data_IF_175442113290
#
_entry.id   IF_175442113290
#
_cell.length_a   1.000
_cell.length_b   1.000
_cell.length_c   1.000
_cell.angle_alpha   90.00
_cell.angle_beta   90.00
_cell.angle_gamma   90.00
#
_symmetry.space_group_name_H-M   'P 1'
#
loop_
_entity.id
_entity.type
_entity.pdbx_description
1 polymer ?
#
# COMPACT_ATOMS: atom_id res chain seq x y z
N UNK A 1 -6.44 -8.60 17.40
CA UNK A 1 -6.05 -8.88 15.97
C UNK A 1 -7.45 -9.10 15.05
N UNK A 2 -7.91 -10.53 15.78
CA UNK A 2 -9.08 -11.23 15.06
C UNK A 2 -10.20 -10.54 15.33
N UNK A 3 -10.06 -10.04 16.68
CA UNK A 3 -11.58 -8.99 17.23
C UNK A 3 -11.31 -7.70 15.73
N UNK A 4 -10.46 -7.18 15.61
CA UNK A 4 -9.67 -5.84 15.12
C UNK A 4 -10.37 -6.44 13.36
N UNK A 5 -9.80 -7.10 13.25
CA UNK A 5 -10.34 -7.83 11.66
C UNK A 5 -11.85 -7.57 11.46
N UNK A 6 -12.71 -8.71 12.41
CA UNK A 6 -13.91 -8.52 12.46
C UNK A 6 -14.44 -7.30 12.12
N UNK A 7 -14.15 -6.52 13.41
CA UNK A 7 -14.68 -5.03 13.24
C UNK A 7 -14.55 -4.45 12.06
N UNK A 8 -13.77 -4.17 11.50
CA UNK A 8 -13.13 -3.60 10.17
C UNK A 8 -13.89 -4.00 9.38
N UNK A 9 -14.07 -5.30 8.54
CA UNK A 9 -14.97 -6.32 7.87
C UNK A 9 -16.24 -5.94 8.07
N UNK A 10 -16.97 -5.45 9.59
CA UNK A 10 -18.61 -5.49 9.83
C UNK A 10 -18.58 -3.84 9.34
N UNK A 11 -17.80 -2.87 9.65
CA UNK A 11 -17.91 -1.47 9.23
C UNK A 11 -17.92 -0.94 7.86
N UNK A 12 -16.76 -2.04 7.11
CA UNK A 12 -16.83 -2.11 5.38
C UNK A 12 -18.54 -2.24 4.92
N UNK A 13 -18.55 -3.57 5.54
CA UNK A 13 -19.71 -4.19 5.16
C UNK A 13 -21.07 -3.27 5.50
N UNK A 14 -21.57 -3.01 6.36
CA UNK A 14 -22.35 -2.11 6.88
C UNK A 14 -22.28 -0.49 6.41
N UNK A 15 -21.39 0.06 6.34
CA UNK A 15 -21.59 1.33 5.06
C UNK A 15 -21.30 0.94 3.53
N UNK A 16 -20.87 0.02 3.28
CA UNK A 16 -21.17 -0.04 1.75
C UNK A 16 -22.16 -0.68 1.75
N UNK A 17 -22.79 -0.98 2.49
CA UNK A 17 -24.65 -1.24 2.27
C UNK A 17 -25.66 -0.24 2.74
N UNK A 18 -25.11 0.91 3.44
CA UNK A 18 -25.61 1.73 3.43
C UNK A 18 -25.26 3.09 2.38
N UNK A 19 -25.02 2.75 1.81
CA UNK A 19 -24.67 3.05 0.84
C UNK A 19 -25.38 2.39 -0.78
N UNK A 20 -25.75 1.62 -0.33
CA UNK A 20 -26.20 0.96 -1.80
C UNK A 20 -25.94 -0.05 -2.64
N UNK A 21 -24.71 -0.59 -1.97
CA UNK A 21 -23.83 -1.52 -2.40
C UNK A 21 -24.54 -3.39 -2.10
N UNK A 22 -24.87 -4.36 -2.68
CA UNK A 22 -24.91 -5.60 -2.29
C UNK A 22 -23.67 -6.35 -1.95
N UNK A 23 -23.50 -6.34 -0.76
CA UNK A 23 -22.09 -6.89 -0.29
C UNK A 23 -21.77 -8.82 -0.33
N UNK A 24 -20.79 -9.33 -0.62
CA UNK A 24 -21.42 -10.43 -0.61
C UNK A 24 -21.20 -11.13 0.95
N UNK A 25 -21.59 -12.42 1.37
CA UNK A 25 -21.74 -12.71 2.24
C UNK A 25 -20.23 -13.34 3.05
N UNK A 26 -19.89 -12.90 4.16
CA UNK A 26 -18.53 -13.00 4.55
C UNK A 26 -17.99 -14.88 4.49
N UNK A 27 -18.56 -15.86 4.89
CA UNK A 27 -18.60 -17.02 4.87
C UNK A 27 -18.56 -17.52 3.32
N UNK A 28 -19.19 -16.72 2.31
CA UNK A 28 -19.17 -17.30 1.17
C UNK A 28 -18.26 -16.97 0.54
N UNK A 29 -17.49 -15.67 0.99
CA UNK A 29 -15.92 -14.77 0.65
C UNK A 29 -14.99 -16.02 1.30
N UNK A 30 -15.14 -16.00 2.38
CA UNK A 30 -13.78 -17.00 3.23
C UNK A 30 -13.72 -18.17 2.58
N UNK A 31 -14.98 -19.03 2.06
CA UNK A 31 -15.06 -20.46 1.32
C UNK A 31 -14.14 -20.26 -0.17
N UNK A 32 -14.48 -19.17 -0.75
CA UNK A 32 -13.67 -18.99 -1.76
C UNK A 32 -12.36 -19.01 -1.74
N UNK A 33 -12.03 -17.57 -0.61
CA UNK A 33 -10.50 -16.97 -0.24
C UNK A 33 -9.47 -18.70 0.13
N UNK A 34 -10.21 -19.47 0.88
CA UNK A 34 -9.75 -20.90 1.21
C UNK A 34 -9.31 -21.51 0.47
N UNK A 35 -10.48 -21.73 -0.29
CA UNK A 35 -10.47 -22.95 -2.25
C UNK A 35 -8.83 -22.25 -2.97
N UNK A 36 -8.93 -21.01 -3.29
CA UNK A 36 -7.63 -20.84 -3.88
C UNK A 36 -6.54 -20.03 -2.75
N UNK A 37 -6.85 -20.66 -1.56
CA UNK A 37 -5.52 -20.03 -0.77
C UNK A 37 -4.88 -18.63 -0.59
N UNK A 38 -5.97 -17.96 -1.23
CA UNK A 38 -5.51 -16.08 -1.02
C UNK A 38 -6.18 -15.74 0.62
N UNK A 39 -4.66 -15.36 1.00
CA UNK A 39 -3.98 -15.08 2.66
C UNK A 39 -4.38 -13.96 3.04
N UNK A 40 -4.10 -12.86 2.04
CA UNK A 40 -3.61 -11.51 2.10
C UNK A 40 -4.08 -10.37 0.55
N UNK A 41 -3.89 -9.23 0.86
CA UNK A 41 -4.04 -8.28 -0.02
C UNK A 41 -2.47 -8.94 -1.32
N UNK A 42 -1.76 -9.13 -0.85
CA UNK A 42 -0.32 -8.72 -1.62
C UNK A 42 -0.37 -9.71 -2.89
N UNK A 43 -1.34 -10.86 -2.68
CA UNK A 43 -1.74 -11.93 -3.69
C UNK A 43 -2.68 -12.42 -4.16
N UNK A 44 -3.49 -12.01 -5.25
CA UNK A 44 -4.96 -12.07 -5.49
C UNK A 44 -4.57 -13.18 -7.35
N UNK A 45 -4.47 -14.22 -6.92
CA UNK A 45 -4.81 -15.14 -8.57
C UNK A 45 -5.68 -14.89 -9.53
N UNK A 46 -5.54 -14.97 -10.57
CA UNK A 46 -6.16 -14.81 -11.74
C UNK A 46 -7.24 -15.68 -11.69
N UNK A 47 -7.39 -17.06 -11.04
CA UNK A 47 -8.43 -18.35 -11.06
C UNK A 47 -9.37 -17.37 -9.98
N UNK A 48 -8.50 -16.86 -8.83
CA UNK A 48 -9.34 -16.15 -7.75
C UNK A 48 -10.36 -15.24 -8.10
N UNK A 49 -10.08 -14.29 -8.82
CA UNK A 49 -10.91 -13.88 -9.68
C UNK A 49 -12.13 -13.72 -10.55
N UNK A 50 -11.58 -14.92 -11.45
CA UNK A 50 -12.85 -15.35 -11.78
C UNK A 50 -13.66 -16.28 -11.34
N UNK A 51 -13.49 -16.78 -10.65
CA UNK A 51 -14.16 -17.60 -9.48
C UNK A 51 -15.22 -16.67 -8.79
N UNK A 52 -14.62 -15.94 -8.20
CA UNK A 52 -15.64 -14.06 -7.81
C UNK A 52 -16.92 -13.73 -8.92
N UNK A 53 -16.31 -13.69 -10.71
CA UNK A 53 -16.96 -13.52 -11.34
C UNK A 53 -18.20 -14.98 -11.55
N UNK A 54 -17.62 -15.63 -11.46
CA UNK A 54 -18.52 -16.80 -12.85
C UNK A 54 -19.62 -17.27 -11.07
N UNK A 55 -18.88 -17.61 -9.90
CA UNK A 55 -19.57 -18.18 -9.00
C UNK A 55 -20.24 -17.42 -8.38
N UNK A 56 -20.06 -16.11 -7.89
CA UNK A 56 -20.06 -15.08 -7.19
C UNK A 56 -20.98 -13.60 -7.67
N UNK A 57 -21.08 -13.41 -8.41
CA UNK A 57 -21.31 -12.20 -9.52
C UNK A 57 -20.74 -11.23 -9.41
N UNK A 58 -19.50 -10.69 -8.68
CA UNK A 58 -18.65 -9.85 -7.78
C UNK A 58 -18.39 -9.02 -9.05
N UNK A 59 -18.77 -7.31 -9.37
CA UNK A 59 -18.38 -6.97 -9.81
C UNK A 59 -17.18 -6.18 -9.90
N UNK A 60 -17.17 -6.00 -8.10
CA UNK A 60 -16.04 -5.22 -7.83
C UNK A 60 -15.65 -5.61 -6.13
N UNK A 61 -14.59 -5.92 -6.46
CA UNK A 61 -13.39 -6.73 -4.88
C UNK A 61 -13.23 -5.39 -4.77
N UNK A 62 -13.19 -5.07 -3.37
CA UNK A 62 -12.37 -4.14 -2.35
C UNK A 62 -11.59 -5.21 -1.45
N UNK A 63 -10.24 -5.04 -1.70
CA UNK A 63 -8.73 -5.11 -0.76
C UNK A 63 -8.40 -3.95 0.03
N UNK A 64 -8.80 -4.32 1.15
CA UNK A 64 -8.55 -3.65 2.09
C UNK A 64 -7.22 -4.28 3.46
N UNK A 65 -6.41 -3.26 3.84
CA UNK A 65 -5.29 -3.40 4.70
C UNK A 65 -5.19 -2.41 5.65
N UNK A 66 -5.44 -2.92 6.75
CA UNK A 66 -4.65 -1.93 8.21
C UNK A 66 -4.02 -2.29 8.58
N UNK A 67 -2.79 -1.33 8.80
CA UNK A 67 -1.66 -0.88 9.19
C UNK A 67 -1.62 -0.31 10.00
N UNK A 68 -1.20 -1.14 11.45
CA UNK A 68 -0.96 -0.48 12.53
C UNK A 68 0.68 0.23 13.08
N UNK A 69 0.87 1.40 12.66
CA UNK A 69 2.59 1.79 13.41
C UNK A 69 2.38 2.83 14.67
N UNK A 70 2.66 2.32 15.87
CA UNK A 70 3.00 3.10 16.84
C UNK A 70 1.28 3.83 17.38
N UNK A 71 1.25 5.12 17.47
CA UNK A 71 0.15 5.30 18.20
C UNK A 71 -0.51 5.88 16.36
N UNK A 72 -0.96 5.06 14.95
CA UNK A 72 -1.26 5.20 14.03
C UNK A 72 -2.20 3.96 13.58
N UNK A 73 -3.49 4.32 12.97
CA UNK A 73 -4.01 3.29 12.47
C UNK A 73 -4.03 3.56 10.43
N UNK A 74 -3.61 2.78 9.33
CA UNK A 74 -3.55 3.68 8.44
C UNK A 74 -4.09 2.29 7.47
N UNK A 75 -5.06 3.32 6.98
CA UNK A 75 -6.18 1.99 6.16
C UNK A 75 -5.74 2.13 4.49
N UNK A 76 -5.59 0.98 3.89
CA UNK A 76 -5.25 1.22 2.33
C UNK A 76 -6.44 0.56 1.83
N UNK A 77 -7.24 1.16 0.94
CA UNK A 77 -7.96 0.15 -0.13
C UNK A 77 -7.85 0.30 -1.30
N UNK A 78 -7.95 -0.95 -2.38
CA UNK A 78 -8.14 -0.49 -3.78
C UNK A 78 -9.31 -1.42 -4.59
N UNK A 79 -9.82 -0.59 -4.99
CA UNK A 79 -10.81 -1.57 -5.77
C UNK A 79 -10.44 -2.05 -7.15
N UNK A 80 -10.82 -3.74 -7.15
CA UNK A 80 -10.62 -4.24 -8.79
C UNK A 80 -11.63 -4.47 -9.59
N UNK A 81 -12.29 -4.16 -10.41
CA UNK A 81 -12.80 -5.04 -11.29
C UNK A 81 -12.50 -6.54 -11.20
N UNK A 82 -12.83 -7.41 -11.11
CA UNK A 82 -12.72 -8.89 -10.71
C UNK A 82 -12.31 -9.26 -12.19
N UNK A 83 -13.51 -8.75 -13.53
CA UNK A 83 -13.31 -9.43 -14.58
C UNK A 83 -12.07 -8.94 -15.44
N UNK A 84 -11.33 -7.95 -15.18
CA UNK A 84 -10.44 -7.40 -15.84
C UNK A 84 -8.92 -7.11 -15.29
N UNK A 85 -9.25 -7.72 -13.60
CA UNK A 85 -7.90 -7.11 -12.71
C UNK A 85 -7.48 -5.69 -12.58
N UNK A 86 -7.99 -4.59 -13.64
CA UNK A 86 -8.05 -3.33 -13.44
C UNK A 86 -8.65 -2.58 -11.86
N UNK A 87 -7.64 -1.65 -11.76
CA UNK A 87 -7.52 -1.04 -10.65
C UNK A 87 -8.42 0.32 -11.06
N UNK A 88 -9.37 0.36 -10.13
CA UNK A 88 -11.07 1.17 -10.50
C UNK A 88 -10.55 2.30 -9.36
N UNK A 89 -10.17 2.19 -8.40
CA UNK A 89 -10.10 3.53 -7.10
C UNK A 89 -9.06 2.87 -6.07
N UNK A 90 -8.45 3.53 -5.75
CA UNK A 90 -7.17 3.53 -4.27
C UNK A 90 -7.75 4.67 -3.64
N UNK A 91 -7.73 3.84 -2.33
CA UNK A 91 -8.35 4.77 -1.31
C UNK A 91 -7.37 4.91 -0.19
N UNK A 92 -6.31 5.93 0.57
CA UNK A 92 -5.55 5.59 1.67
C UNK A 92 -5.94 6.58 2.76
N UNK A 93 -6.10 6.01 4.06
CA UNK A 93 -6.47 7.33 5.22
C UNK A 93 -5.78 6.96 6.48
N UNK A 94 -5.35 7.96 6.90
CA UNK A 94 -4.42 7.71 8.69
C UNK A 94 -5.52 8.03 9.74
N UNK A 95 -5.59 7.88 10.92
CA UNK A 95 -6.11 7.93 12.33
C UNK A 95 -5.14 7.74 12.62
N UNK A 96 -4.55 9.05 14.04
CA UNK A 96 -4.24 9.20 15.05
C UNK A 96 -4.71 8.74 15.93
N UNK A 97 -4.22 7.77 16.77
CA UNK A 97 -4.73 7.10 18.21
C UNK A 97 -4.33 8.24 18.88
N UNK A 98 -4.88 9.09 19.37
CA UNK A 98 -4.67 10.58 20.19
C UNK A 98 -4.25 10.07 21.79
N UNK A 99 -3.37 10.06 21.77
CA UNK A 99 -2.76 9.99 23.44
C UNK A 99 -3.67 10.09 24.41
N UNK A 100 -4.37 9.13 24.55
CA UNK A 100 -5.60 9.07 25.97
C UNK A 100 -4.92 9.01 27.27
N UNK A 101 -4.82 9.98 27.53
CA UNK A 101 -4.29 10.42 29.37
C UNK A 101 -5.20 9.35 30.42
N UNK A 102 -4.67 8.15 30.51
CA UNK A 102 -5.35 6.89 31.53
C UNK A 102 -4.20 5.66 30.98
N UNK A 103 -4.18 5.43 32.11
CA UNK A 103 -2.97 4.06 32.92
C UNK A 103 -3.06 2.85 31.70
N UNK A 104 -2.33 2.61 30.76
CA UNK A 104 -2.67 1.56 30.01
C UNK A 104 -2.12 0.41 29.72
N UNK A 105 -3.32 0.20 31.41
CA UNK A 105 -2.93 -1.46 31.75
C UNK A 105 -3.73 -2.55 31.13
N UNK A 106 -4.95 -1.97 30.99
CA UNK A 106 -6.22 -2.90 29.99
C UNK A 106 -7.36 -2.28 29.30
N UNK A 107 -6.52 -0.82 28.55
CA UNK A 107 -7.60 0.26 27.69
C UNK A 107 -7.58 -0.14 26.15
N UNK A 108 -6.11 -0.65 26.05
CA UNK A 108 -5.69 -0.34 24.37
C UNK A 108 -6.20 -0.96 23.46
N UNK A 109 -7.24 -2.28 23.98
CA UNK A 109 -8.01 -3.43 22.63
C UNK A 109 -9.48 -2.04 22.60
N UNK A 110 -9.65 -1.11 22.81
CA UNK A 110 -11.05 -0.55 22.70
C UNK A 110 -10.60 0.37 21.83
N UNK A 111 -9.03 1.45 22.18
CA UNK A 111 -9.73 2.69 21.02
C UNK A 111 -8.95 2.48 19.83
N UNK A 112 -8.18 1.42 20.05
CA UNK A 112 -7.47 0.86 18.56
C UNK A 112 -8.75 0.20 17.86
N UNK A 113 -10.20 -0.16 18.28
CA UNK A 113 -10.96 -0.56 17.64
C UNK A 113 -11.89 0.17 17.34
N UNK A 114 -12.08 1.36 18.10
CA UNK A 114 -12.64 2.53 17.43
C UNK A 114 -11.86 2.77 16.24
N UNK A 115 -10.58 3.36 16.80
CA UNK A 115 -9.66 4.49 15.51
C UNK A 115 -10.06 3.10 14.04
N UNK A 116 -9.89 1.79 14.03
CA UNK A 116 -10.10 0.88 12.82
C UNK A 116 -10.80 1.06 12.13
N UNK A 117 -12.22 1.32 13.52
CA UNK A 117 -13.69 1.32 13.01
C UNK A 117 -13.77 3.37 12.02
N UNK A 118 -13.20 3.98 12.62
CA UNK A 118 -13.41 5.28 12.22
C UNK A 118 -12.31 5.67 10.73
N UNK A 119 -11.81 4.52 10.51
CA UNK A 119 -10.45 4.92 9.45
C UNK A 119 -11.33 3.92 8.23
N UNK A 120 -11.92 2.88 8.84
CA UNK A 120 -12.52 2.17 7.62
C UNK A 120 -13.56 2.70 7.32
N UNK A 121 -14.69 3.47 8.02
CA UNK A 121 -15.79 4.62 7.27
C UNK A 121 -15.56 5.43 6.93
N UNK A 122 -14.50 5.93 6.69
CA UNK A 122 -13.71 7.70 6.15
C UNK A 122 -13.43 7.31 4.64
N UNK A 123 -12.84 5.43 4.59
CA UNK A 123 -11.97 5.01 3.34
C UNK A 123 -13.69 4.40 2.99
N UNK A 124 -14.73 3.96 3.03
CA UNK A 124 -16.03 3.27 2.59
C UNK A 124 -16.65 4.50 2.01
N UNK A 125 -16.86 5.83 2.73
CA UNK A 125 -17.61 6.97 2.54
C UNK A 125 -16.44 7.54 1.09
N UNK A 126 -15.08 7.52 1.27
CA UNK A 126 -14.35 8.13 0.28
C UNK A 126 -14.39 7.79 -1.16
N UNK A 127 -15.17 6.61 -1.35
CA UNK A 127 -15.09 5.53 -2.38
C UNK A 127 -16.35 5.87 -3.19
N UNK A 128 -16.81 6.63 -2.83
CA UNK A 128 -18.58 7.22 -3.49
C UNK A 128 -18.16 8.67 -4.88
N UNK A 129 -16.99 9.31 -4.30
CA UNK A 129 -16.37 10.39 -5.09
C UNK A 129 -15.91 9.84 -6.60
N UNK A 130 -16.69 9.64 -7.95
CA UNK A 130 -16.24 9.24 -9.28
C UNK A 130 -15.42 8.08 -9.21
N UNK A 131 -15.72 6.67 -9.62
CA UNK A 131 -15.14 6.02 -10.21
C UNK A 131 -14.42 6.46 -11.76
N UNK A 132 -12.67 6.88 -11.79
CA UNK A 132 -12.72 7.18 -13.04
C UNK A 132 -12.45 6.16 -13.82
N UNK A 133 -13.25 6.52 -14.73
CA UNK A 133 -13.45 5.97 -15.87
C UNK A 133 -12.08 5.40 -17.00
N UNK A 134 -11.21 4.51 -17.09
CA UNK A 134 -9.67 4.72 -17.46
C UNK A 134 -10.06 4.58 -18.47
N UNK A 135 -8.87 5.77 -19.52
CA UNK A 135 -8.86 6.11 -20.90
C UNK A 135 -8.74 4.84 -21.73
N UNK A 136 -10.11 4.23 -21.71
CA UNK A 136 -9.15 3.28 -22.85
C UNK A 136 -8.53 2.80 -23.80
N UNK A 137 -7.99 4.34 -24.60
CA UNK A 137 -7.50 4.28 -25.63
C UNK A 137 -6.09 3.99 -25.40
N UNK A 138 -5.32 3.74 -24.50
CA UNK A 138 -4.40 3.29 -23.89
C UNK A 138 -4.39 2.09 -23.29
N UNK A 139 -3.52 1.35 -23.66
CA UNK A 139 -3.15 -0.08 -23.40
C UNK A 139 -2.94 -0.31 -21.87
N UNK A 140 -3.22 -1.34 -20.99
CA UNK A 140 -2.94 -1.55 -19.53
C UNK A 140 -1.64 -1.17 -19.52
N UNK A 141 -1.53 -0.61 -18.05
CA UNK A 141 -0.07 -0.86 -17.57
C UNK A 141 -0.23 -1.57 -16.57
N UNK A 142 1.00 -2.72 -16.45
CA UNK A 142 1.02 -3.28 -15.21
C UNK A 142 2.47 -2.59 -14.28
N UNK A 143 1.94 -2.46 -12.85
CA UNK A 143 2.76 -2.02 -12.07
C UNK A 143 3.36 -3.83 -11.37
N UNK A 144 4.17 -3.41 -10.95
CA UNK A 144 5.29 -4.27 -9.33
C UNK A 144 4.72 -3.66 -8.25
N UNK A 145 4.83 -4.36 -7.20
CA UNK A 145 4.79 -4.23 -5.62
C UNK A 145 5.98 -3.23 -5.91
N UNK A 146 6.64 -2.37 -5.56
CA UNK A 146 7.28 -1.89 -4.73
C UNK A 146 8.34 -2.29 -4.31
N UNK A 147 10.09 -2.39 -4.68
CA UNK A 147 10.90 -3.37 -4.39
C UNK A 147 11.47 -2.48 -2.93
N UNK A 148 11.67 -3.50 -1.58
CA UNK A 148 12.08 -2.90 -0.14
C UNK A 148 13.41 -2.60 -0.60
N UNK A 149 14.26 -1.65 -0.22
CA UNK A 149 15.14 -1.11 -0.47
C UNK A 149 15.81 -0.97 0.69
N UNK A 150 15.99 -2.37 2.12
CA UNK A 150 16.02 -1.75 3.12
C UNK A 150 15.22 -0.97 4.37
N UNK A 151 13.89 -1.66 3.42
CA UNK A 151 12.69 -1.39 4.28
C UNK A 151 11.82 -2.32 4.85
N UNK A 152 11.10 -1.41 5.89
CA UNK A 152 9.80 -2.96 5.88
C UNK A 152 8.75 -2.94 5.41
N UNK A 153 7.96 -4.05 5.10
CA UNK A 153 6.94 -4.31 4.21
C UNK A 153 6.41 -3.26 4.21
N UNK A 154 5.82 -3.43 5.66
CA UNK A 154 4.61 -2.36 5.57
C UNK A 154 4.86 -0.72 5.08
N UNK A 155 6.11 -0.09 5.34
CA UNK A 155 6.05 1.04 4.81
C UNK A 155 6.60 1.03 3.17
N UNK A 156 6.61 -0.37 2.72
CA UNK A 156 6.56 -0.48 1.10
C UNK A 156 5.02 -0.66 0.70
N UNK A 157 4.62 -0.92 1.46
CA UNK A 157 2.95 -1.27 1.08
C UNK A 157 2.28 -0.07 1.15
N UNK A 158 2.50 1.19 1.83
CA UNK A 158 2.14 2.24 2.44
C UNK A 158 2.60 3.12 1.19
N UNK A 159 4.24 3.40 0.18
CA UNK A 159 4.48 3.26 -0.84
C UNK A 159 3.84 3.15 -1.83
N UNK A 160 3.70 1.65 -2.20
CA UNK A 160 2.83 1.26 -3.16
C UNK A 160 1.52 1.39 -3.74
N UNK A 161 1.07 1.71 -2.59
CA UNK A 161 -0.62 2.90 -2.25
C UNK A 161 -0.51 4.03 -2.43
N UNK A 162 0.00 4.74 -2.18
CA UNK A 162 0.44 6.36 -2.60
C UNK A 162 0.87 6.33 -3.86
N UNK A 163 1.58 5.67 -4.48
CA UNK A 163 1.79 5.67 -5.81
C UNK A 163 0.39 5.30 -7.04
N UNK A 164 -0.36 3.91 -6.68
CA UNK A 164 -0.96 3.74 -7.37
C UNK A 164 -2.32 4.47 -6.73
N UNK A 165 -2.50 5.43 -6.11
CA UNK A 165 -3.40 6.13 -5.93
C UNK A 165 -3.24 7.45 -6.58
N UNK A 166 -2.13 7.66 -6.71
CA UNK A 166 -1.52 9.13 -7.82
C UNK A 166 -1.87 8.41 -9.31
N UNK A 167 -1.62 7.49 -9.58
CA UNK A 167 -1.82 7.40 -10.99
C UNK A 167 -3.41 7.19 -11.62
N UNK A 168 -3.75 6.61 -10.47
CA UNK A 168 -5.56 6.53 -10.86
C UNK A 168 -6.11 8.05 -10.61
N UNK A 169 -5.66 8.87 -9.63
CA UNK A 169 -6.12 9.92 -9.64
C UNK A 169 -5.93 10.95 -10.83
N UNK A 170 -4.70 10.87 -11.60
CA UNK A 170 -4.71 11.37 -12.95
C UNK A 170 -5.55 10.87 -14.09
N UNK A 171 -6.17 9.69 -13.87
CA UNK A 171 -7.03 9.02 -14.88
C UNK A 171 -6.36 8.86 -16.51
N UNK A 172 -5.17 8.88 -16.32
CA UNK A 172 -3.90 8.69 -17.33
C UNK A 172 -3.89 7.18 -18.30
N UNK A 173 -4.08 6.63 -17.75
CA UNK A 173 -3.72 5.03 -17.82
C UNK A 173 -4.68 3.64 -17.23
N UNK A 174 -4.99 3.08 -17.68
CA UNK A 174 -6.13 1.47 -17.12
C UNK A 174 -4.26 0.83 -16.76
N UNK A 175 -4.37 0.45 -15.17
CA UNK A 175 -3.77 0.36 -14.58
C UNK A 175 -4.15 -1.73 -13.86
N UNK A 176 -3.36 -2.56 -13.89
CA UNK A 176 -3.33 -3.51 -13.40
C UNK A 176 -2.68 -3.40 -12.39
N UNK A 177 -3.68 -4.50 -11.02
CA UNK A 177 -3.24 -4.50 -9.48
C UNK A 177 -1.71 -4.96 -9.79
N UNK A 178 -1.11 -4.63 -8.75
CA UNK A 178 0.07 -5.08 -8.96
C UNK A 178 0.04 -6.57 -7.79
N UNK A 179 -0.87 -6.85 -7.11
CA UNK A 179 -1.34 -7.95 -6.32
C UNK A 179 -1.60 -8.98 -7.33
N UNK A 180 -2.21 -8.96 -8.84
CA UNK A 180 -2.44 -10.19 -9.57
C UNK A 180 -1.61 -10.61 -10.34
N UNK A 181 -0.46 -9.23 -10.70
CA UNK A 181 0.65 -9.53 -11.42
C UNK A 181 1.82 -10.05 -11.04
N UNK A 182 1.98 -10.20 -9.78
CA UNK A 182 2.78 -10.71 -8.83
C UNK A 182 2.34 -12.18 -8.68
N UNK A 183 0.72 -12.44 -8.70
CA UNK A 183 0.25 -13.45 -8.45
C UNK A 183 0.72 -14.53 -9.70
N UNK A 184 0.35 -13.78 -10.88
CA UNK A 184 0.49 -14.45 -12.53
C UNK A 184 1.72 -14.88 -12.49
N UNK A 185 2.71 -14.16 -11.91
CA UNK A 185 4.44 -14.14 -11.95
C UNK A 185 4.75 -15.59 -11.12
N UNK A 186 4.26 -15.37 -9.92
CA UNK A 186 4.71 -16.68 -9.02
C UNK A 186 4.41 -17.94 -9.60
N UNK A 187 2.80 -17.96 -9.71
CA UNK A 187 2.04 -19.17 -10.13
C UNK A 187 2.54 -19.86 -11.79
N UNK A 188 3.23 -18.53 -12.48
CA UNK A 188 4.22 -19.30 -13.06
C UNK A 188 5.85 -19.86 -12.82
N UNK A 189 6.05 -19.47 -11.73
CA UNK A 189 7.27 -19.95 -11.10
C UNK A 189 8.68 -18.73 -11.49
N UNK A 190 7.88 -17.66 -11.56
CA UNK A 190 8.88 -16.87 -12.57
C UNK A 190 9.07 -15.84 -10.89
N UNK A 191 10.02 -14.82 -10.76
CA UNK A 191 10.29 -13.84 -9.53
C UNK A 191 10.17 -12.64 -10.18
N UNK A 192 9.61 -11.71 -9.37
CA UNK A 192 9.51 -10.23 -9.70
C UNK A 192 10.28 -9.10 -9.74
N UNK A 193 11.25 -9.83 -8.98
CA UNK A 193 12.53 -9.48 -9.20
C UNK A 193 13.44 -9.59 -10.58
N UNK A 194 13.35 -10.33 -10.70
CA UNK A 194 13.91 -11.19 -12.54
C UNK A 194 13.24 -11.17 -13.72
N UNK A 195 13.06 -10.34 -14.35
CA UNK A 195 12.14 -10.01 -15.54
C UNK A 195 12.37 -10.65 -17.10
N UNK A 196 13.24 -11.55 -16.95
CA UNK A 196 13.47 -13.02 -17.86
C UNK A 196 12.93 -12.45 -18.98
N UNK A 197 13.06 -13.07 -20.05
CA UNK A 197 12.01 -13.20 -21.38
C UNK A 197 10.96 -13.41 -21.91
N UNK A 198 10.78 -14.96 -20.93
CA UNK A 198 9.75 -16.08 -20.47
C UNK A 198 8.63 -14.74 -19.83
N UNK A 199 9.30 -14.69 -18.66
CA UNK A 199 8.57 -13.60 -17.75
C UNK A 199 7.89 -12.51 -18.31
N UNK A 200 8.59 -11.99 -19.04
CA UNK A 200 7.73 -10.77 -19.68
C UNK A 200 6.76 -11.47 -20.61
N UNK A 201 6.90 -12.15 -21.76
CA UNK A 201 6.36 -13.11 -22.36
C UNK A 201 4.92 -13.44 -21.94
N UNK A 202 5.01 -13.85 -20.86
CA UNK A 202 4.12 -14.10 -20.06
C UNK A 202 3.05 -12.97 -19.88
N UNK A 203 3.32 -11.81 -19.49
CA UNK A 203 2.66 -10.93 -19.06
C UNK A 203 2.10 -10.11 -20.07
N UNK A 204 2.53 -10.05 -21.53
CA UNK A 204 2.42 -9.44 -22.51
C UNK A 204 1.27 -10.15 -22.72
N UNK A 205 1.01 -11.43 -22.57
CA UNK A 205 0.09 -12.43 -23.24
C UNK A 205 -1.30 -12.65 -22.45
N UNK A 206 -0.89 -12.53 -21.19
CA UNK A 206 -2.22 -12.73 -20.18
C UNK A 206 -2.44 -11.28 -19.96
N UNK A 207 -1.72 -10.13 -20.18
CA UNK A 207 -2.57 -8.71 -19.86
C UNK A 207 -2.87 -7.86 -20.93
N UNK A 208 -2.56 -8.58 -21.96
CA UNK A 208 -2.15 -7.51 -23.25
C UNK A 208 -1.51 -6.18 -23.38
N UNK A 209 -0.52 -6.27 -22.21
CA UNK A 209 -0.26 -4.49 -21.62
C UNK A 209 1.58 -4.68 -22.26
N UNK A 210 1.62 -3.84 -23.36
CA UNK A 210 2.90 -3.72 -23.70
C UNK A 210 4.32 -2.96 -22.54
N UNK A 211 3.65 -2.48 -21.81
CA UNK A 211 4.54 -1.41 -20.64
C UNK A 211 4.28 -2.53 -19.05
N UNK A 212 5.52 -2.43 -18.57
CA UNK A 212 5.17 -2.97 -17.30
C UNK A 212 6.35 -1.22 -16.20
N UNK A 213 5.81 -1.50 -15.39
CA UNK A 213 6.56 -0.30 -14.17
C UNK A 213 6.87 -1.04 -12.65
N UNK A 214 8.20 -0.79 -12.95
CA UNK A 214 8.88 -1.29 -11.44
C UNK A 214 9.40 0.36 -10.74
N UNK A 215 8.80 -0.01 -9.71
CA UNK A 215 9.02 1.02 -8.74
C UNK A 215 10.26 0.17 -7.69
N UNK A 216 10.88 1.19 -7.10
CA UNK A 216 11.66 1.03 -5.96
C UNK A 216 12.05 2.01 -4.97
N UNK A 217 11.69 1.55 -3.84
CA UNK A 217 12.35 2.74 -2.83
C UNK A 217 13.47 2.99 -2.24
N UNK A 218 13.87 4.45 -3.11
CA UNK A 218 15.44 4.57 -2.93
C UNK A 218 15.96 5.03 -1.59
N UNK A 219 14.92 5.94 -0.70
CA UNK A 219 14.70 6.82 0.08
C UNK A 219 14.13 6.75 1.15
N UNK A 220 13.97 6.99 2.68
CA UNK A 220 12.84 7.05 3.10
C UNK A 220 13.37 8.07 4.46
N UNK A 221 12.56 8.57 5.11
CA UNK A 221 13.20 9.87 6.34
C UNK A 221 12.43 9.18 7.14
N UNK A 222 13.03 8.14 8.14
CA UNK A 222 12.77 8.03 9.17
C UNK A 222 11.95 8.97 10.08
N UNK A 223 10.40 8.84 10.60
CA UNK A 223 10.47 10.21 11.51
C UNK A 223 11.43 10.50 13.03
N UNK A 224 12.31 11.01 12.74
CA UNK A 224 13.34 10.87 13.76
C UNK A 224 13.60 11.70 14.96
N UNK A 225 12.03 11.98 15.47
CA UNK A 225 11.75 13.04 16.33
C UNK A 225 10.35 12.23 17.58
N UNK A 226 9.56 11.34 17.24
CA UNK A 226 9.35 10.53 18.36
C UNK A 226 10.02 9.59 19.16
N UNK A 227 11.40 10.79 19.41
CA UNK A 227 11.69 10.18 20.87
C UNK A 227 10.41 10.74 21.99
N UNK A 228 9.70 9.75 22.44
CA UNK A 228 8.93 9.56 23.70
C UNK A 228 9.84 10.09 24.88
N UNK A 229 9.66 10.78 25.40
CA UNK A 229 10.64 10.58 26.86
C UNK A 229 10.48 8.90 27.54
N UNK A 230 11.26 8.52 27.27
CA UNK A 230 11.40 6.79 27.98
C UNK A 230 11.16 6.82 29.33
N UNK A 231 10.53 6.41 29.88
CA UNK A 231 10.43 6.08 31.41
C UNK A 231 12.05 4.93 30.91
N UNK A 232 12.68 4.71 31.94
CA UNK A 232 13.60 4.23 32.09
C UNK A 232 13.24 2.81 32.80
N UNK A 233 13.07 2.10 31.93
CA UNK A 233 13.18 0.42 32.39
C UNK A 233 13.27 -0.67 31.02
N UNK A 234 14.33 -0.85 31.46
CA UNK A 234 15.25 -1.44 30.89
C UNK A 234 14.93 -2.74 30.25
N UNK A 235 13.17 -3.20 29.59
CA UNK A 235 13.04 -4.57 29.09
C UNK A 235 11.96 -4.26 27.97
N UNK A 236 11.67 -3.41 27.63
CA UNK A 236 10.93 -2.93 26.31
C UNK A 236 11.70 -2.52 25.37
N UNK A 237 12.12 -3.46 24.59
CA UNK A 237 12.87 -3.48 23.02
C UNK A 237 12.40 -2.57 22.20
N UNK A 238 12.60 -1.68 21.71
CA UNK A 238 12.70 -0.45 20.97
C UNK A 238 12.06 -0.58 19.30
N UNK A 239 10.38 -1.08 19.47
CA UNK A 239 9.82 -1.94 18.15
C UNK A 239 9.01 -0.10 17.73
N UNK A 240 9.86 0.95 17.96
CA UNK A 240 9.40 2.29 17.07
C UNK A 240 9.66 1.78 15.35
N UNK A 241 8.75 1.24 14.43
CA UNK A 241 9.16 0.71 13.22
C UNK A 241 8.98 2.52 12.45
N UNK A 242 9.97 2.45 11.54
CA UNK A 242 10.03 3.61 11.09
C UNK A 242 8.59 3.75 10.34
N UNK A 243 8.58 5.36 10.75
CA UNK A 243 7.46 5.76 10.00
C UNK A 243 7.74 6.51 8.76
N UNK A 244 6.69 6.11 7.23
CA UNK A 244 6.61 6.90 6.24
C UNK A 244 6.75 8.01 6.34
N UNK A 245 7.44 8.83 6.09
CA UNK A 245 6.69 11.00 6.01
C UNK A 245 7.35 11.27 4.80
N UNK A 246 8.75 11.78 4.59
CA UNK A 246 9.00 11.80 3.13
C UNK A 246 10.11 10.31 2.74
N UNK A 247 9.35 9.92 0.54
CA UNK A 247 10.46 9.71 0.54
C UNK A 247 10.62 9.38 -0.93
N UNK A 248 11.22 9.01 -1.48
CA UNK A 248 12.06 9.24 -2.70
C UNK A 248 11.99 7.57 -3.65
N UNK A 249 11.29 7.13 -4.47
CA UNK A 249 10.91 6.35 -5.28
C UNK A 249 11.74 6.27 -6.81
N UNK A 250 12.46 5.46 -7.09
CA UNK A 250 12.66 5.19 -8.56
C UNK A 250 11.69 4.58 -9.14
N UNK A 251 11.19 5.49 -10.40
CA UNK A 251 10.48 4.32 -11.06
C UNK A 251 10.80 4.36 -12.78
N UNK A 252 10.69 2.76 -13.25
CA UNK A 252 11.48 2.97 -14.66
C UNK A 252 10.09 1.88 -15.10
N UNK A 253 10.40 2.29 -16.49
CA UNK A 253 9.03 1.90 -17.24
C UNK A 253 9.95 1.10 -18.62
N UNK A 254 9.84 -0.57 -18.26
CA UNK A 254 9.85 -1.48 -19.08
C UNK A 254 9.21 -2.05 -20.31
N UNK A 255 9.35 -1.49 -21.25
CA UNK A 255 8.64 -2.16 -22.56
C UNK A 255 8.48 -3.94 -22.38
N UNK A 256 7.93 -4.49 -22.35
CA UNK A 256 7.63 -5.97 -21.97
C UNK A 256 8.15 -6.80 -23.68
N UNK A 257 8.08 -6.18 -24.56
CA UNK A 257 8.36 -6.94 -26.02
C UNK A 257 9.80 -6.96 -25.98
N UNK A 258 10.58 -5.85 -25.77
CA UNK A 258 12.00 -5.63 -25.81
C UNK A 258 12.51 -5.78 -24.48
N UNK A 259 12.16 -5.58 -23.68
CA UNK A 259 12.72 -6.01 -22.10
C UNK A 259 13.89 -4.48 -22.11
N UNK A 260 13.52 -3.65 -22.88
CA UNK A 260 14.13 -2.11 -22.65
C UNK A 260 13.66 -1.11 -21.77
N UNK A 261 14.39 -0.36 -20.84
CA UNK A 261 13.89 0.50 -20.22
C UNK A 261 13.70 1.66 -21.38
N UNK A 262 12.08 2.07 -21.16
CA UNK A 262 11.86 3.40 -21.91
C UNK A 262 11.51 4.36 -21.88
N UNK A 263 11.61 4.61 -19.97
CA UNK A 263 11.68 5.99 -19.37
C UNK A 263 12.07 5.09 -17.72
N UNK A 264 12.56 6.32 -17.12
CA UNK A 264 12.78 6.77 -15.84
C UNK A 264 13.06 7.86 -15.05
N UNK A 265 12.30 7.75 -13.89
CA UNK A 265 12.05 9.19 -13.16
C UNK A 265 12.37 8.70 -11.58
N UNK A 266 13.10 9.59 -11.16
CA UNK A 266 13.04 9.72 -9.45
C UNK A 266 11.85 10.66 -9.24
N UNK A 267 10.85 10.14 -8.27
CA UNK A 267 9.68 11.18 -7.63
C UNK A 267 10.01 11.07 -6.02
N UNK A 268 10.02 12.43 -5.60
CA UNK A 268 9.69 12.64 -4.13
C UNK A 268 8.46 12.81 -3.96
N UNK A 269 7.89 11.70 -3.29
CA UNK A 269 6.77 12.19 -2.13
C UNK A 269 6.90 12.70 -0.84
N UNK A 270 6.07 14.07 -1.23
CA UNK A 270 6.38 14.87 0.20
C UNK A 270 4.75 14.73 0.26
N UNK A 271 5.05 13.82 2.17
CA UNK A 271 3.58 14.29 2.77
C UNK A 271 3.06 15.76 2.69
N UNK A 272 3.07 16.56 1.95
CA UNK A 272 2.18 18.02 1.70
C UNK A 272 2.17 18.37 2.89
N UNK A 273 2.49 20.17 2.17
CA UNK A 273 3.09 21.25 2.56
C UNK A 273 2.20 22.21 3.81
N UNK A 274 1.41 21.07 4.46
CA UNK A 274 0.28 21.76 5.45
C UNK A 274 -0.38 21.50 6.75
N UNK A 275 -0.44 20.21 6.18
CA UNK A 275 -1.03 18.77 6.90
C UNK A 275 -0.49 17.39 6.91
N UNK A 276 -0.15 16.66 7.15
CA UNK A 276 0.29 15.62 6.38
C UNK A 276 -0.61 14.59 5.90
N UNK A 277 -0.19 13.75 5.09
CA UNK A 277 -1.21 11.92 5.47
C UNK A 277 -0.61 11.41 6.31
N UNK A 278 -0.02 12.07 7.20
CA UNK A 278 0.87 11.76 8.74
C UNK A 278 0.76 12.31 9.74
N UNK A 279 0.04 13.81 9.61
CA UNK A 279 -0.21 14.31 10.89
C UNK A 279 0.38 15.59 11.23
N UNK A 280 2.05 15.20 10.79
CA UNK A 280 3.25 16.13 11.54
C UNK A 280 3.22 17.48 10.39
N UNK A 281 2.97 19.04 11.17
CA UNK A 281 3.17 20.19 10.89
C UNK A 281 4.52 20.26 10.70
N UNK A 282 5.44 20.28 9.25
CA UNK A 282 6.82 20.92 9.72
C UNK A 282 6.97 22.09 8.62
N UNK A 283 7.96 22.99 9.08
CA UNK A 283 8.21 24.52 8.74
C UNK A 283 8.87 24.12 8.39
N UNK A 284 10.12 23.17 8.22
CA UNK A 284 11.39 22.52 7.19
C UNK A 284 11.38 22.46 5.88
N UNK A 285 12.65 23.56 5.52
CA UNK A 285 11.89 23.19 3.70
C UNK A 285 13.24 21.96 3.13
N UNK A 286 12.86 21.00 2.46
CA UNK A 286 13.15 20.24 1.57
C UNK A 286 15.39 20.24 1.69
N UNK A 287 15.96 21.67 1.99
CA UNK A 287 17.07 22.09 1.67
C UNK A 287 17.73 21.56 3.34
N UNK A 288 16.48 21.61 4.28
CA UNK A 288 17.08 21.43 5.36
C UNK A 288 17.18 19.89 6.02
N UNK A 289 16.13 19.14 4.95
CA UNK A 289 15.50 17.80 5.28
C UNK A 289 17.17 16.68 5.12
N UNK A 290 17.53 17.20 3.40
CA UNK A 290 18.46 17.09 2.81
C UNK A 290 20.18 16.43 3.44
N UNK A 291 20.09 18.01 3.92
CA UNK A 291 21.24 18.47 4.82
C UNK A 291 21.54 17.50 5.76
N UNK A 292 20.43 17.51 7.23
CA UNK A 292 20.55 16.73 8.27
C UNK A 292 20.62 14.90 7.80
N UNK A 293 20.19 14.51 6.69
CA UNK A 293 20.46 13.17 6.10
C UNK A 293 21.90 13.10 5.76
N UNK A 294 22.49 14.00 5.30
CA UNK A 294 23.53 14.00 4.32
C UNK A 294 24.62 14.09 5.74
N UNK A 295 24.77 14.84 6.42
CA UNK A 295 25.31 15.12 7.89
C UNK A 295 25.18 14.12 8.85
N UNK A 296 24.55 13.30 8.87
CA UNK A 296 24.37 11.82 9.96
C UNK A 296 25.33 10.87 8.68
N UNK A 297 24.93 10.74 7.47
CA UNK A 297 25.55 9.90 7.13
C UNK A 297 27.48 10.03 6.74
N UNK A 298 27.97 11.32 6.76
CA UNK A 298 28.89 11.69 7.24
C UNK A 298 29.67 11.95 8.42
N UNK A 299 28.52 11.83 9.54
CA UNK A 299 29.15 11.37 10.66
C UNK A 299 29.56 9.99 10.76
N UNK A 300 28.62 9.01 10.50
CA UNK A 300 28.51 7.30 10.58
C UNK A 300 29.57 7.19 10.01
N UNK A 301 30.26 7.86 8.70
CA UNK A 301 31.14 7.29 7.96
C UNK A 301 32.20 7.70 9.07
N UNK A 302 32.15 8.65 9.36
CA UNK A 302 33.69 9.45 9.84
C UNK A 302 34.01 8.46 11.65
N UNK A 303 32.16 8.12 12.09
CA UNK A 303 32.86 7.27 13.25
C UNK A 303 33.70 5.67 12.77
N UNK A 304 32.71 5.07 11.75
CA UNK A 304 33.18 4.14 11.42
C UNK A 304 34.72 4.70 10.80
N UNK A 305 35.17 5.43 10.15
CA UNK A 305 36.65 5.56 10.10
C UNK A 305 37.76 5.85 11.27
N UNK A 306 37.25 6.33 12.13
CA UNK A 306 37.73 6.07 13.55
C UNK A 306 37.68 5.09 14.58
N UNK A 307 37.14 3.89 14.12
CA UNK A 307 37.49 2.32 14.10
C UNK A 307 38.24 1.69 13.45
N UNK A 308 39.02 1.91 12.39
CA UNK A 308 40.20 1.60 12.12
C UNK A 308 41.38 2.27 11.76
#
# INVERSE_FOLDING_TARGET
ISSMRAAVSNQFITTLSEQGFTVVPQEKMLAVRREWRVRDGRSIPLGFMENLVDSLAVEILLVADLIVQHDRLIMTARYLNPASAILLKVNMTEHLIAQFPGDVAEGAGVEWLVGAREVSKIVADASMTSMAEPDSTKGPLLILDTQPVGCSASVTLIANHALLKSYVEQGDSVLIDPSVVNSALRDAGFSAKYLGVDARALLLKTFAARNLMVSGLTSYSPASKNRGKFYEDDETLDWAGPLLTDFAMSLRMIDLETGSITAGKEVFLAASDGVGWFGVRRKDTLMIRLKVTADRLWSDLNNAMEEF
#
